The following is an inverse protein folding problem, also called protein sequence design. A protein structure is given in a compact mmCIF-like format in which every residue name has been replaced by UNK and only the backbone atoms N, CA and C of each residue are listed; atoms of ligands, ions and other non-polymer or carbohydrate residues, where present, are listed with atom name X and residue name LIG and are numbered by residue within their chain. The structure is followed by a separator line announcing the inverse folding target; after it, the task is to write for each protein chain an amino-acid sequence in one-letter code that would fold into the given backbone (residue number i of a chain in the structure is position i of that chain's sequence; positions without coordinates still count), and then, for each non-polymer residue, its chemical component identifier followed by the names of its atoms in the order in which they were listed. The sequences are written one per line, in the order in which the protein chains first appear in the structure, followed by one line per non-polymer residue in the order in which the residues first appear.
data_IF_109754045557
#
_entry.id   IF_109754045557
#
_cell.length_a   1.000
_cell.length_b   1.000
_cell.length_c   1.000
_cell.angle_alpha   90.00
_cell.angle_beta   90.00
_cell.angle_gamma   90.00
#
_symmetry.space_group_name_H-M   'P 1'
#
loop_
_entity.id
_entity.type
_entity.pdbx_description
1 polymer ?
#
# COMPACT_ATOMS: atom_id res chain seq x y z
N UNK A 1 38.58 63.28 37.43
CA UNK A 1 38.17 61.82 38.41
C UNK A 1 37.51 61.05 37.62
N UNK A 2 38.39 60.24 36.53
CA UNK A 2 39.16 60.13 36.84
C UNK A 2 39.05 58.82 38.05
N UNK A 3 39.16 57.69 37.84
CA UNK A 3 39.03 56.16 38.56
C UNK A 3 37.66 55.12 38.26
N UNK A 4 38.44 53.93 37.72
CA UNK A 4 39.69 53.20 37.43
C UNK A 4 38.99 51.74 36.95
N UNK A 5 39.42 50.89 35.62
CA UNK A 5 40.06 49.92 35.81
C UNK A 5 41.08 49.03 36.51
N UNK A 6 41.20 47.80 36.74
CA UNK A 6 41.83 46.42 36.24
C UNK A 6 41.64 45.37 36.34
N UNK A 7 41.77 44.85 35.27
CA UNK A 7 42.73 43.20 34.87
C UNK A 7 41.99 42.73 35.54
N UNK A 8 41.52 41.44 34.29
CA UNK A 8 42.10 40.08 33.11
C UNK A 8 42.71 39.10 34.23
N UNK A 9 41.72 37.85 33.78
CA UNK A 9 42.18 36.58 33.93
C UNK A 9 40.77 36.02 33.83
N UNK A 10 40.45 34.74 32.65
CA UNK A 10 41.76 34.12 31.87
C UNK A 10 40.61 32.49 31.89
N UNK A 11 40.38 32.45 30.53
CA UNK A 11 40.02 30.63 30.49
C UNK A 11 38.63 30.32 30.66
N UNK A 12 37.79 29.87 30.15
CA UNK A 12 36.69 29.09 30.46
C UNK A 12 35.63 28.92 29.47
N UNK A 13 36.13 28.45 28.09
CA UNK A 13 35.55 27.91 26.99
C UNK A 13 35.26 26.49 27.26
N UNK A 14 34.19 26.31 27.87
CA UNK A 14 34.41 25.05 28.73
C UNK A 14 32.45 24.69 28.27
N UNK A 15 31.53 25.47 27.88
CA UNK A 15 30.08 25.65 28.05
C UNK A 15 29.35 24.93 26.73
N UNK A 16 29.96 24.04 26.05
CA UNK A 16 29.45 23.95 24.57
C UNK A 16 29.81 22.48 24.13
N UNK A 17 30.55 21.25 25.17
CA UNK A 17 30.77 19.73 24.83
C UNK A 17 30.04 18.90 25.09
N UNK A 18 28.45 18.74 25.57
CA UNK A 18 28.04 17.48 26.18
C UNK A 18 26.69 17.24 25.00
N UNK A 19 27.10 15.75 24.49
CA UNK A 19 26.23 15.10 23.56
C UNK A 19 25.85 15.73 21.96
N UNK A 20 26.46 16.02 20.61
CA UNK A 20 25.84 15.60 19.62
C UNK A 20 26.18 14.17 19.20
N UNK A 21 26.08 13.38 19.93
CA UNK A 21 26.57 11.72 19.58
C UNK A 21 25.64 11.60 18.32
N UNK A 22 26.59 11.86 16.85
CA UNK A 22 25.31 12.02 15.90
C UNK A 22 24.72 10.55 16.02
N UNK A 23 23.36 10.48 15.77
CA UNK A 23 22.78 8.60 15.46
C UNK A 23 22.99 8.57 14.23
N UNK A 24 23.98 7.90 13.80
CA UNK A 24 24.36 7.70 12.70
C UNK A 24 23.08 6.50 12.13
N UNK A 25 22.34 7.00 11.40
CA UNK A 25 21.13 6.31 10.22
C UNK A 25 22.20 6.00 8.80
N UNK A 26 22.44 4.37 9.10
CA UNK A 26 22.72 3.75 8.02
C UNK A 26 21.58 2.94 7.43
N UNK A 27 21.27 3.74 6.20
CA UNK A 27 20.02 3.33 4.80
C UNK A 27 20.97 2.07 4.16
N UNK A 28 20.96 0.46 4.03
CA UNK A 28 21.54 -0.01 3.20
C UNK A 28 19.98 -0.39 1.81
N UNK A 29 20.29 0.05 0.60
CA UNK A 29 19.27 0.18 -0.06
C UNK A 29 20.35 -0.76 -1.48
N UNK A 30 18.87 -1.79 -1.54
CA UNK A 30 19.02 -2.91 -2.47
C UNK A 30 17.69 -2.95 -3.37
N UNK A 31 18.11 -2.84 -4.99
CA UNK A 31 17.04 -2.31 -5.91
C UNK A 31 17.51 -4.23 -6.57
N UNK A 32 16.27 -4.75 -6.85
CA UNK A 32 16.49 -5.83 -7.70
C UNK A 32 15.56 -5.35 -8.94
N UNK A 33 15.95 -5.56 -10.10
CA UNK A 33 15.46 -5.06 -11.37
C UNK A 33 14.07 -5.96 -11.85
N UNK A 34 13.68 -6.99 -11.18
CA UNK A 34 12.49 -7.60 -11.33
C UNK A 34 12.34 -8.17 -10.50
N UNK A 35 10.72 -8.60 -10.61
CA UNK A 35 9.74 -9.14 -9.35
C UNK A 35 10.11 -10.69 -9.26
N UNK A 36 10.33 -11.40 -10.22
CA UNK A 36 10.71 -13.13 -10.59
C UNK A 36 11.75 -13.39 -10.17
N UNK A 37 12.68 -12.38 -10.08
CA UNK A 37 13.91 -12.84 -9.11
C UNK A 37 14.11 -12.82 -7.86
N UNK A 38 13.13 -12.05 -7.38
CA UNK A 38 12.74 -12.13 -5.52
C UNK A 38 12.46 -13.25 -5.22
N UNK A 39 11.43 -14.13 -6.39
CA UNK A 39 10.19 -15.19 -5.56
C UNK A 39 11.29 -16.01 -5.24
N UNK A 40 12.76 -16.12 -6.12
CA UNK A 40 13.28 -17.40 -6.37
C UNK A 40 14.25 -17.51 -4.92
N UNK A 41 14.31 -16.05 -4.87
CA UNK A 41 15.75 -15.92 -4.22
C UNK A 41 15.08 -15.89 -2.43
N UNK A 42 13.64 -15.43 -2.38
CA UNK A 42 13.43 -15.92 -1.07
C UNK A 42 12.56 -17.07 -0.69
N UNK A 43 12.25 -17.67 -2.02
CA UNK A 43 12.20 -19.43 -1.34
C UNK A 43 13.35 -20.02 -1.23
N UNK A 44 14.52 -19.67 -1.62
CA UNK A 44 16.05 -20.33 -1.35
C UNK A 44 16.08 -20.39 0.10
N UNK A 45 15.69 -18.75 0.78
CA UNK A 45 16.25 -18.61 2.12
C UNK A 45 14.74 -19.16 3.09
N UNK A 46 13.92 -19.79 2.74
CA UNK A 46 12.84 -20.12 3.45
C UNK A 46 13.06 -21.37 3.80
N UNK A 47 13.58 -22.48 3.11
CA UNK A 47 13.86 -23.54 3.81
C UNK A 47 14.92 -23.28 4.81
N UNK A 48 15.74 -22.29 5.00
CA UNK A 48 16.51 -22.46 6.15
C UNK A 48 16.15 -21.80 7.19
N UNK A 49 15.00 -21.13 7.30
CA UNK A 49 14.22 -20.38 8.33
C UNK A 49 13.38 -21.22 9.12
N UNK A 50 12.63 -22.24 8.45
CA UNK A 50 11.48 -22.91 9.09
C UNK A 50 11.49 -23.83 10.13
N UNK A 51 12.99 -24.50 10.40
CA UNK A 51 13.25 -25.14 11.64
C UNK A 51 13.29 -24.37 13.14
N UNK A 52 13.14 -23.41 12.94
CA UNK A 52 13.28 -22.44 14.77
C UNK A 52 12.08 -22.34 14.87
N UNK A 53 11.18 -21.79 13.96
CA UNK A 53 9.85 -21.43 14.21
C UNK A 53 8.64 -22.29 14.59
N UNK A 54 8.98 -23.48 14.36
CA UNK A 54 8.28 -24.59 14.48
C UNK A 54 8.12 -25.43 16.09
N UNK A 55 8.58 -24.59 16.78
CA UNK A 55 9.07 -25.24 17.94
C UNK A 55 8.39 -24.12 19.38
N UNK A 56 8.25 -22.82 19.07
CA UNK A 56 8.08 -21.76 19.70
C UNK A 56 6.58 -22.07 19.96
N UNK A 57 5.77 -22.75 18.96
CA UNK A 57 4.41 -21.90 18.80
C UNK A 57 3.83 -23.65 19.53
N UNK A 58 4.32 -24.35 19.84
CA UNK A 58 3.50 -25.41 20.72
C UNK A 58 3.48 -25.58 22.16
N UNK A 59 3.60 -24.00 22.91
CA UNK A 59 3.26 -24.01 24.53
C UNK A 59 2.70 -22.92 24.30
N UNK A 60 1.23 -22.62 23.63
CA UNK A 60 0.21 -21.53 23.96
C UNK A 60 -1.42 -22.03 22.93
N UNK A 61 -1.70 -23.08 23.51
CA UNK A 61 -3.23 -23.20 23.68
C UNK A 61 -3.79 -23.98 24.06
N UNK A 62 -4.32 -23.56 25.76
CA UNK A 62 -4.94 -23.77 26.25
C UNK A 62 -6.26 -22.91 26.49
N UNK A 63 -7.18 -23.23 26.45
CA UNK A 63 -8.62 -22.11 27.06
C UNK A 63 -9.54 -21.76 25.80
N UNK A 64 -10.43 -21.85 25.63
CA UNK A 64 -11.86 -21.55 24.67
C UNK A 64 -13.36 -21.00 25.01
N UNK A 65 -13.71 -20.67 23.95
CA UNK A 65 -15.04 -20.19 23.31
C UNK A 65 -15.41 -18.52 24.10
N UNK A 66 -16.47 -18.35 23.04
CA UNK A 66 -17.86 -19.08 23.03
C UNK A 66 -17.49 -18.35 20.96
N UNK A 67 -18.67 -19.19 20.33
CA UNK A 67 -18.88 -19.26 18.63
C UNK A 67 -19.79 -18.00 18.47
N UNK A 68 -19.12 -17.41 17.72
CA UNK A 68 -19.98 -15.96 17.15
C UNK A 68 -19.89 -16.65 15.67
N UNK A 69 -21.42 -15.86 14.75
CA UNK A 69 -22.11 -16.44 13.52
C UNK A 69 -20.75 -16.27 12.57
N UNK A 70 -20.48 -17.80 11.65
CA UNK A 70 -19.88 -17.98 10.89
C UNK A 70 -20.22 -17.16 9.39
N UNK A 71 -20.05 -15.69 8.98
CA UNK A 71 -20.29 -15.57 8.06
C UNK A 71 -19.60 -16.66 6.82
N UNK A 72 -20.09 -16.86 5.58
CA UNK A 72 -19.86 -17.85 4.72
C UNK A 72 -18.89 -17.86 4.11
N UNK A 73 -18.05 -18.91 4.30
CA UNK A 73 -16.95 -19.44 3.99
C UNK A 73 -15.80 -19.18 2.66
N UNK A 74 -16.44 -18.07 2.12
CA UNK A 74 -15.83 -17.90 0.51
C UNK A 74 -14.92 -16.38 0.41
N UNK A 75 -14.65 -15.75 1.93
CA UNK A 75 -13.74 -14.74 2.38
C UNK A 75 -12.57 -14.97 1.69
N UNK A 76 -11.69 -15.29 0.77
CA UNK A 76 -10.23 -15.80 0.43
C UNK A 76 -10.04 -14.33 -0.99
N UNK A 77 -9.87 -13.41 -0.85
CA UNK A 77 -9.36 -12.16 -1.53
C UNK A 77 -7.76 -11.82 -1.58
N UNK A 78 -7.27 -12.62 -1.91
CA UNK A 78 -6.02 -12.01 -2.57
C UNK A 78 -6.39 -11.88 -4.46
N UNK A 79 -5.60 -11.45 -5.19
CA UNK A 79 -5.98 -11.05 -6.74
C UNK A 79 -6.59 -12.37 -7.52
N UNK A 80 -5.95 -13.19 -6.86
CA UNK A 80 -6.82 -14.63 -7.22
C UNK A 80 -7.78 -15.00 -6.58
N UNK A 81 -8.23 -16.13 -6.39
CA UNK A 81 -9.28 -16.92 -5.37
C UNK A 81 -8.01 -18.21 -5.00
N UNK A 82 -7.84 -18.67 -3.89
CA UNK A 82 -7.04 -19.32 -3.07
C UNK A 82 -7.84 -20.47 -2.45
N UNK A 83 -7.90 -21.69 -2.90
CA UNK A 83 -8.79 -23.17 -2.57
C UNK A 83 -8.55 -23.05 -0.75
N UNK A 84 -9.65 -23.13 0.27
CA UNK A 84 -9.26 -23.73 1.34
C UNK A 84 -8.12 -24.32 1.76
N UNK A 85 -7.45 -24.85 2.27
CA UNK A 85 -5.89 -25.11 2.79
C UNK A 85 -4.80 -25.43 1.80
N UNK A 86 -4.96 -24.53 0.83
CA UNK A 86 -4.14 -24.01 -0.07
C UNK A 86 -3.25 -22.61 0.24
N UNK A 87 -1.75 -22.91 -0.65
CA UNK A 87 -0.80 -21.48 0.18
C UNK A 87 -0.92 -20.41 -1.27
N UNK A 88 -1.38 -19.16 -0.77
CA UNK A 88 -1.16 -18.41 -2.41
C UNK A 88 -0.02 -18.59 -3.23
N UNK A 89 1.24 -18.54 -2.92
CA UNK A 89 2.24 -18.37 -3.59
C UNK A 89 1.83 -19.90 -4.33
N UNK A 90 1.45 -21.09 -4.09
CA UNK A 90 1.58 -22.35 -4.80
C UNK A 90 0.68 -22.42 -5.37
N UNK A 91 -0.79 -21.70 -5.00
CA UNK A 91 -1.85 -21.52 -6.44
C UNK A 91 -1.17 -20.38 -7.24
N UNK A 92 -0.79 -19.27 -6.93
CA UNK A 92 -0.53 -18.48 -7.85
C UNK A 92 0.29 -18.99 -9.08
N UNK A 93 1.47 -19.59 -8.14
CA UNK A 93 2.57 -20.59 -9.53
C UNK A 93 1.85 -21.66 -10.28
N UNK A 94 0.74 -22.36 -9.91
CA UNK A 94 0.16 -23.19 -10.40
C UNK A 94 -0.46 -22.40 -11.89
N UNK A 95 -1.28 -21.43 -11.09
CA UNK A 95 -1.99 -20.59 -12.36
C UNK A 95 -1.11 -20.12 -13.77
N UNK A 96 0.15 -19.69 -12.97
CA UNK A 96 1.14 -18.53 -14.14
C UNK A 96 1.68 -20.18 -14.89
N UNK A 97 2.04 -21.61 -14.25
CA UNK A 97 2.46 -22.40 -15.04
C UNK A 97 1.14 -22.81 -16.09
N UNK A 98 0.06 -23.04 -15.97
CA UNK A 98 -1.05 -23.29 -16.13
C UNK A 98 -1.06 -22.21 -17.68
N UNK A 99 -1.22 -21.52 -17.49
CA UNK A 99 -0.96 -19.96 -18.37
C UNK A 99 -0.54 -20.64 -19.65
N UNK A 100 -1.03 -20.39 -20.62
CA UNK A 100 -0.21 -21.14 -21.86
C UNK A 100 -0.70 -22.73 -22.11
N UNK A 101 -1.30 -22.93 -21.25
CA UNK A 101 -1.43 -25.02 -21.63
C UNK A 101 -2.76 -25.27 -22.12
N UNK A 102 -4.17 -24.26 -21.38
CA UNK A 102 -5.42 -24.62 -21.60
C UNK A 102 -5.42 -24.04 -23.13
N UNK A 103 -7.12 -24.84 -23.73
CA UNK A 103 -7.68 -23.67 -25.20
C UNK A 103 -8.30 -22.71 -24.64
N UNK A 104 -7.95 -21.95 -23.89
CA UNK A 104 -9.03 -21.03 -23.29
C UNK A 104 -7.63 -19.80 -22.91
N UNK A 105 -6.41 -20.51 -23.55
CA UNK A 105 -5.26 -19.34 -22.86
C UNK A 105 -5.21 -18.34 -24.19
N UNK A 106 -5.11 -18.99 -25.68
CA UNK A 106 -5.38 -17.74 -26.82
C UNK A 106 -7.04 -16.99 -26.95
N UNK A 107 -7.62 -17.06 -25.84
CA UNK A 107 -8.80 -16.31 -26.40
C UNK A 107 -9.02 -15.07 -25.31
N UNK A 108 -8.75 -13.96 -25.95
CA UNK A 108 -8.64 -12.85 -25.00
C UNK A 108 -10.00 -12.18 -24.87
N UNK A 109 -9.69 -11.35 -23.24
CA UNK A 109 -10.95 -10.57 -23.53
C UNK A 109 -11.29 -9.80 -23.98
N UNK A 110 -12.40 -9.25 -25.03
CA UNK A 110 -12.83 -8.41 -26.07
C UNK A 110 -13.82 -7.55 -25.05
N UNK A 111 -14.64 -7.71 -24.02
CA UNK A 111 -15.85 -6.95 -23.33
C UNK A 111 -15.72 -7.52 -21.90
N UNK A 112 -16.12 -6.82 -20.84
CA UNK A 112 -16.73 -7.24 -19.92
C UNK A 112 -18.27 -6.55 -19.17
N UNK A 113 -18.61 -7.30 -18.46
CA UNK A 113 -20.04 -7.14 -17.70
C UNK A 113 -20.09 -6.84 -16.69
N UNK A 114 -20.26 -5.77 -15.92
CA UNK A 114 -20.63 -5.71 -14.72
C UNK A 114 -21.89 -7.01 -14.38
N UNK A 115 -21.84 -7.37 -13.56
CA UNK A 115 -23.13 -8.39 -12.84
C UNK A 115 -22.91 -8.04 -11.11
N UNK A 116 -24.69 -7.84 -10.70
CA UNK A 116 -24.87 -7.53 -9.45
C UNK A 116 -25.03 -6.31 -8.91
N UNK A 117 -24.51 -5.33 -9.57
CA UNK A 117 -24.76 -3.87 -9.25
C UNK A 117 -26.40 -3.60 -9.07
N UNK A 118 -26.55 -2.56 -8.13
CA UNK A 118 -27.83 -2.44 -7.90
C UNK A 118 -28.43 -1.84 -9.07
N UNK A 119 -29.73 -2.23 -9.56
CA UNK A 119 -30.61 -1.52 -11.04
C UNK A 119 -30.79 0.02 -10.88
N UNK A 120 -30.36 1.15 -11.53
CA UNK A 120 -30.90 2.16 -11.57
C UNK A 120 -31.95 2.64 -11.19
N UNK A 121 -32.56 3.38 -11.07
CA UNK A 121 -33.61 3.73 -10.39
C UNK A 121 -33.71 5.49 -10.73
N UNK A 122 -34.51 5.88 -11.71
CA UNK A 122 -34.83 7.66 -12.12
C UNK A 122 -33.21 7.67 -12.38
N UNK A 123 -32.04 7.04 -13.09
CA UNK A 123 -30.96 7.33 -13.72
C UNK A 123 -29.86 7.06 -12.27
N UNK A 124 -30.15 6.59 -11.41
CA UNK A 124 -29.43 7.00 -9.75
C UNK A 124 -29.36 5.32 -9.46
N UNK A 125 -27.95 5.12 -8.93
CA UNK A 125 -27.41 3.40 -8.96
C UNK A 125 -27.40 4.46 -7.14
N UNK A 126 -28.46 3.22 -6.58
CA UNK A 126 -28.60 3.67 -5.45
C UNK A 126 -27.72 2.70 -3.95
N UNK A 127 -27.04 2.67 -3.28
CA UNK A 127 -26.55 2.04 -2.17
C UNK A 127 -26.58 2.38 -1.01
N UNK A 128 -26.57 2.24 0.23
CA UNK A 128 -26.72 2.09 1.66
C UNK A 128 -25.06 2.12 2.15
N UNK A 129 -24.92 2.98 3.29
CA UNK A 129 -23.78 2.70 4.21
C UNK A 129 -23.78 1.80 4.16
N UNK A 130 -22.76 1.14 5.23
CA UNK A 130 -22.30 0.00 6.14
C UNK A 130 -23.27 -1.36 5.87
N UNK A 131 -23.18 -1.51 4.09
CA UNK A 131 -23.83 -2.30 3.50
C UNK A 131 -22.56 -3.20 3.09
N UNK A 132 -22.50 -4.27 3.17
CA UNK A 132 -21.23 -4.71 2.16
C UNK A 132 -22.18 -5.39 0.67
N UNK A 133 -21.63 -4.78 -0.54
CA UNK A 133 -21.95 -5.10 -1.73
C UNK A 133 -21.49 -6.22 -2.24
N UNK A 134 -22.01 -7.30 -3.03
CA UNK A 134 -20.83 -7.78 -3.99
C UNK A 134 -21.86 -7.79 -5.50
N UNK A 135 -20.71 -7.60 -6.29
CA UNK A 135 -20.87 -7.69 -7.71
C UNK A 135 -19.54 -8.59 -8.24
N UNK A 136 -19.84 -8.99 -9.59
CA UNK A 136 -18.69 -9.47 -10.77
C UNK A 136 -18.48 -9.12 -11.65
N UNK A 137 -17.59 -8.76 -12.42
CA UNK A 137 -16.82 -9.05 -13.63
C UNK A 137 -16.91 -10.32 -14.43
N UNK A 138 -17.77 -10.21 -15.64
CA UNK A 138 -17.46 -11.37 -16.90
C UNK A 138 -17.15 -10.83 -17.82
N UNK A 139 -16.19 -11.55 -17.59
CA UNK A 139 -15.36 -11.26 -19.07
C UNK A 139 -15.38 -12.05 -20.46
N UNK A 140 -15.95 -11.48 -21.79
CA UNK A 140 -16.43 -12.24 -22.55
C UNK A 140 -15.09 -12.56 -23.93
N UNK A 141 -15.23 -13.14 -25.09
CA UNK A 141 -14.55 -13.49 -25.97
C UNK A 141 -15.04 -12.32 -27.28
N UNK A 142 -14.36 -12.22 -28.67
CA UNK A 142 -15.15 -11.61 -29.54
C UNK A 142 -16.10 -12.20 -30.04
N UNK A 143 -16.05 -13.61 -30.09
CA UNK A 143 -17.45 -14.50 -30.55
C UNK A 143 -18.45 -14.38 -29.40
N UNK A 144 -18.51 -13.03 -28.49
CA UNK A 144 -19.46 -13.38 -27.47
C UNK A 144 -19.65 -14.68 -26.18
N UNK A 145 -19.03 -15.18 -26.08
CA UNK A 145 -18.69 -16.67 -25.24
C UNK A 145 -18.25 -15.80 -23.81
N UNK A 146 -18.62 -16.64 -22.50
CA UNK A 146 -17.75 -16.37 -21.39
C UNK A 146 -16.52 -16.57 -21.66
N UNK A 147 -15.75 -16.29 -21.18
CA UNK A 147 -14.27 -16.52 -20.97
C UNK A 147 -13.94 -17.77 -20.14
N UNK A 148 -13.25 -18.86 -20.02
CA UNK A 148 -13.18 -20.31 -19.27
C UNK A 148 -11.74 -19.83 -18.74
N UNK A 149 -10.99 -19.02 -18.55
CA UNK A 149 -9.65 -18.89 -17.77
C UNK A 149 -9.44 -17.15 -17.17
N UNK A 150 -8.92 -17.34 -16.14
CA UNK A 150 -8.62 -15.74 -15.13
C UNK A 150 -7.41 -15.18 -16.27
N UNK A 151 -6.81 -14.43 -15.40
CA UNK A 151 -5.32 -13.79 -15.51
C UNK A 151 -6.09 -12.35 -16.21
N UNK A 152 -7.11 -11.74 -16.02
CA UNK A 152 -7.25 -10.15 -16.51
C UNK A 152 -7.08 -9.81 -14.91
N UNK A 153 -6.55 -8.41 -15.31
CA UNK A 153 -5.87 -7.81 -14.10
C UNK A 153 -6.93 -5.98 -14.37
N UNK A 154 -8.26 -5.92 -13.92
CA UNK A 154 -8.36 -4.66 -13.52
C UNK A 154 -8.28 -4.09 -12.23
N UNK A 155 -8.84 -2.29 -12.28
CA UNK A 155 -8.25 -1.70 -11.55
C UNK A 155 -9.78 -1.34 -11.26
N UNK A 156 -9.99 -1.05 -9.86
CA UNK A 156 -11.17 -0.56 -9.74
C UNK A 156 -11.44 0.36 -8.68
N UNK A 157 -11.06 1.64 -9.26
CA UNK A 157 -11.43 2.82 -8.46
C UNK A 157 -12.72 3.84 -7.51
N UNK A 158 -13.17 3.11 -6.46
CA UNK A 158 -13.62 3.82 -5.85
C UNK A 158 -13.57 5.65 -5.27
N UNK A 159 -13.59 6.99 -5.96
CA UNK A 159 -13.36 7.64 -5.30
C UNK A 159 -14.78 8.82 -5.32
N UNK A 160 -14.79 10.10 -4.51
CA UNK A 160 -14.84 11.25 -4.37
C UNK A 160 -14.35 12.57 -3.60
N UNK A 161 -14.44 13.44 -3.67
CA UNK A 161 -13.07 14.55 -2.57
C UNK A 161 -13.11 14.25 -1.65
N UNK A 162 -13.48 13.52 -0.72
CA UNK A 162 -12.99 13.06 0.49
C UNK A 162 -12.74 11.53 0.99
N UNK A 163 -13.24 10.98 -0.10
CA UNK A 163 -12.83 9.12 -0.12
C UNK A 163 -12.12 8.85 -1.23
N UNK A 164 -11.42 8.17 -1.04
CA UNK A 164 -10.83 7.09 -2.52
C UNK A 164 -10.20 5.16 -1.87
N UNK A 165 -10.88 4.62 -2.51
CA UNK A 165 -10.34 3.09 -2.24
C UNK A 165 -10.03 2.79 -4.17
N UNK A 166 -9.34 1.56 -3.52
CA UNK A 166 -9.37 0.44 -4.77
C UNK A 166 -9.46 -0.62 -4.88
N UNK A 167 -10.77 -0.98 -5.09
CA UNK A 167 -11.58 -2.20 -4.46
C UNK A 167 -10.58 -3.30 -4.86
N UNK A 168 -10.53 -4.22 -4.59
CA UNK A 168 -9.47 -5.40 -4.70
C UNK A 168 -10.51 -6.29 -5.61
N UNK A 169 -9.81 -6.63 -6.50
CA UNK A 169 -10.47 -7.71 -7.40
C UNK A 169 -10.20 -9.05 -7.09
N UNK A 170 -10.85 -10.01 -7.25
CA UNK A 170 -11.09 -11.68 -6.99
C UNK A 170 -10.92 -12.17 -8.56
N UNK A 171 -10.21 -13.12 -8.99
CA UNK A 171 -9.54 -13.91 -10.31
C UNK A 171 -10.23 -15.17 -9.69
N UNK A 172 -11.24 -15.52 -10.19
CA UNK A 172 -12.13 -17.43 -9.77
C UNK A 172 -11.58 -18.19 -10.86
N UNK A 173 -10.13 -17.49 -11.98
CA UNK A 173 -10.17 -18.51 -13.03
C UNK A 173 -10.65 -19.03 -13.60
N UNK A 174 -12.09 -18.74 -13.71
CA UNK A 174 -12.82 -19.05 -15.02
C UNK A 174 -13.93 -17.80 -15.68
N UNK A 175 -12.99 -16.89 -15.94
CA UNK A 175 -13.61 -15.83 -16.59
C UNK A 175 -14.27 -14.64 -15.90
N UNK A 176 -14.89 -15.01 -14.57
CA UNK A 176 -15.38 -14.23 -13.34
C UNK A 176 -14.32 -13.81 -12.28
N UNK A 177 -14.67 -12.62 -12.30
CA UNK A 177 -13.75 -11.53 -11.15
C UNK A 177 -14.62 -11.12 -9.89
N UNK A 178 -14.76 -11.56 -9.03
CA UNK A 178 -15.27 -10.62 -7.66
C UNK A 178 -15.22 -9.50 -7.27
N UNK A 179 -16.10 -8.65 -7.05
CA UNK A 179 -15.58 -7.49 -6.43
C UNK A 179 -16.55 -7.12 -4.95
N UNK A 180 -15.84 -6.59 -3.86
CA UNK A 180 -16.79 -6.34 -2.74
C UNK A 180 -16.62 -4.20 -2.35
N UNK A 181 -17.75 -3.97 -2.04
CA UNK A 181 -17.88 -2.81 -1.89
C UNK A 181 -18.66 -2.19 -0.12
N UNK A 182 -17.96 -1.21 0.39
CA UNK A 182 -18.69 -1.12 1.84
C UNK A 182 -17.97 0.15 2.01
N UNK A 183 -19.01 0.98 2.12
CA UNK A 183 -18.80 2.87 2.41
C UNK A 183 -18.99 2.70 3.69
N UNK A 184 -18.29 3.28 4.71
CA UNK A 184 -18.85 3.57 6.21
C UNK A 184 -19.73 5.11 6.47
N UNK A 185 -20.87 4.88 6.89
CA UNK A 185 -21.52 6.06 7.37
C UNK A 185 -21.22 7.00 6.98
N UNK A 186 -19.83 7.46 7.89
CA UNK A 186 -19.23 8.79 7.77
C UNK A 186 -19.10 9.69 6.32
N UNK A 187 -18.54 8.26 5.48
CA UNK A 187 -18.31 9.06 4.49
C UNK A 187 -19.38 8.50 3.10
N UNK A 188 -20.71 8.87 3.40
CA UNK A 188 -21.95 8.75 2.60
C UNK A 188 -21.70 9.85 1.83
N UNK A 189 -22.17 9.83 0.57
CA UNK A 189 -22.60 11.00 -0.47
C UNK A 189 -22.41 10.27 -2.05
N UNK A 190 -21.62 10.98 -2.76
CA UNK A 190 -21.51 10.67 -4.31
C UNK A 190 -20.42 10.43 -4.70
N UNK A 191 -20.22 8.94 -5.42
CA UNK A 191 -19.24 8.51 -5.88
C UNK A 191 -18.79 8.04 -6.89
N UNK A 192 -17.93 8.50 -7.96
CA UNK A 192 -17.39 8.03 -8.97
C UNK A 192 -16.72 6.59 -8.99
N UNK A 193 -17.29 5.69 -9.95
CA UNK A 193 -16.84 3.87 -9.71
C UNK A 193 -16.45 4.07 -11.05
N UNK A 194 -14.80 4.02 -11.48
CA UNK A 194 -14.39 3.33 -12.31
C UNK A 194 -13.81 1.93 -12.04
N UNK A 195 -14.29 1.14 -13.85
CA UNK A 195 -13.54 0.23 -13.83
C UNK A 195 -12.62 0.06 -14.90
N UNK A 196 -11.22 -0.53 -14.95
CA UNK A 196 -10.14 0.05 -16.10
C UNK A 196 -10.02 -2.20 -16.53
N UNK A 197 -10.18 -2.36 -17.35
CA UNK A 197 -9.33 -3.52 -17.71
C UNK A 197 -8.03 -3.41 -18.24
N UNK A 198 -6.52 -3.33 -17.36
CA UNK A 198 -5.26 -2.84 -17.44
C UNK A 198 -4.85 -3.99 -18.28
N UNK A 199 -4.22 -5.14 -17.45
CA UNK A 199 -4.16 -6.21 -18.59
C UNK A 199 -4.78 -7.66 -19.00
N UNK A 200 -4.88 -8.37 -19.78
CA UNK A 200 -5.76 -9.47 -19.64
C UNK A 200 -4.63 -10.95 -19.87
N UNK A 201 -4.93 -12.43 -19.77
CA UNK A 201 -4.82 -13.44 -19.83
C UNK A 201 -2.95 -13.28 -18.78
N UNK A 202 -2.68 -12.66 -17.68
CA UNK A 202 -1.86 -12.98 -16.95
C UNK A 202 -0.67 -11.84 -17.72
N UNK A 203 -0.84 -11.23 -18.76
CA UNK A 203 0.17 -10.22 -19.32
C UNK A 203 0.80 -9.02 -18.38
N UNK A 204 0.04 -8.72 -17.51
CA UNK A 204 0.54 -7.64 -16.52
C UNK A 204 1.80 -8.13 -15.66
N UNK A 205 2.10 -9.70 -15.89
CA UNK A 205 3.47 -10.34 -14.87
C UNK A 205 4.62 -10.71 -16.00
N UNK A 206 4.09 -10.79 -17.05
CA UNK A 206 5.53 -10.83 -18.25
C UNK A 206 6.52 -9.62 -17.88
N UNK A 207 7.47 -9.80 -18.41
CA UNK A 207 8.95 -9.21 -17.56
C UNK A 207 8.39 -7.74 -18.66
N UNK A 208 8.02 -7.79 -19.65
CA UNK A 208 7.58 -6.66 -20.73
C UNK A 208 6.23 -6.38 -20.76
N UNK A 209 5.63 -6.25 -19.37
CA UNK A 209 4.43 -6.80 -19.33
C UNK A 209 3.26 -5.18 -19.65
N UNK A 210 4.00 -4.26 -19.72
CA UNK A 210 3.42 -2.75 -20.47
C UNK A 210 3.21 -3.04 -22.14
N UNK A 211 3.58 -3.62 -22.76
CA UNK A 211 3.41 -3.77 -23.92
C UNK A 211 2.22 -4.24 -24.36
N UNK A 212 1.82 -5.54 -23.63
CA UNK A 212 0.35 -6.06 -23.31
C UNK A 212 -0.87 -5.12 -22.42
N UNK A 213 -0.37 -3.92 -22.16
CA UNK A 213 -1.38 -3.36 -21.69
C UNK A 213 -2.66 -2.85 -22.41
N UNK A 214 -4.06 -3.10 -22.21
CA UNK A 214 -4.79 -3.19 -23.02
C UNK A 214 -5.85 -1.39 -22.46
N UNK A 215 -5.66 -1.46 -21.14
CA UNK A 215 -6.45 0.33 -20.73
C UNK A 215 -7.49 0.18 -21.43
N UNK A 216 -8.78 -0.52 -21.02
CA UNK A 216 -9.75 -0.46 -21.32
C UNK A 216 -11.50 -0.37 -20.20
N UNK A 217 -11.93 1.10 -20.51
CA UNK A 217 -12.78 1.12 -20.04
C UNK A 217 -14.06 0.57 -19.65
N UNK A 218 -14.10 -0.52 -18.58
CA UNK A 218 -15.62 -1.23 -18.26
C UNK A 218 -16.28 -0.82 -17.72
N UNK A 219 -16.67 0.61 -17.06
CA UNK A 219 -17.41 1.14 -16.54
C UNK A 219 -16.82 2.66 -16.39
N UNK A 220 -18.06 3.39 -16.12
CA UNK A 220 -17.60 4.64 -15.15
C UNK A 220 -19.08 4.75 -15.06
N UNK A 221 -19.66 4.95 -13.68
CA UNK A 221 -20.65 4.72 -13.39
C UNK A 221 -20.63 5.80 -11.47
N UNK A 222 -21.77 6.74 -11.79
CA UNK A 222 -22.20 7.12 -10.57
C UNK A 222 -23.07 6.26 -9.61
N UNK A 223 -22.31 6.67 -8.13
CA UNK A 223 -22.87 5.60 -7.22
C UNK A 223 -23.30 6.94 -6.48
N UNK A 224 -24.94 6.76 -5.77
CA UNK A 224 -25.39 7.27 -4.74
C UNK A 224 -25.49 6.39 -3.14
N UNK A 225 -24.19 6.81 -2.35
CA UNK A 225 -24.50 6.05 -1.30
C UNK A 225 -25.03 6.92 -0.24
N UNK A 226 -26.00 6.67 0.22
CA UNK A 226 -26.89 7.27 1.62
C UNK A 226 -26.87 6.71 2.60
N UNK A 227 -26.92 7.54 3.76
CA UNK A 227 -26.90 7.57 4.69
C UNK A 227 -28.73 6.88 5.30
N UNK A 228 -28.73 5.69 5.72
CA UNK A 228 -30.22 5.46 6.25
C UNK A 228 -30.98 6.24 7.58
N UNK A 229 -32.29 6.87 7.74
CA UNK A 229 -32.60 7.13 8.27
C UNK A 229 -32.31 6.85 10.00
N UNK A 230 -32.19 5.12 9.95
CA UNK A 230 -32.14 4.43 11.36
C UNK A 230 -30.81 4.79 11.34
N UNK A 231 -30.09 4.92 10.66
CA UNK A 231 -28.59 5.08 10.93
C UNK A 231 -28.11 6.54 11.64
N UNK A 232 -28.58 7.31 10.86
CA UNK A 232 -29.03 8.74 11.70
C UNK A 232 -29.05 8.47 13.69
N UNK A 233 -30.17 8.02 13.40
CA UNK A 233 -30.09 7.75 14.99
C UNK A 233 -29.28 7.01 15.74
N UNK A 234 -28.20 6.17 15.29
CA UNK A 234 -27.06 5.39 15.72
C UNK A 234 -25.46 5.92 14.96
N UNK A 235 -25.65 7.35 15.17
CA UNK A 235 -24.69 7.82 14.94
C UNK A 235 -23.18 7.49 15.59
N UNK A 236 -23.04 6.66 16.55
CA UNK A 236 -22.38 5.97 17.04
C UNK A 236 -21.52 4.45 16.33
N UNK A 237 -22.29 3.70 15.13
CA UNK A 237 -21.58 2.47 14.63
C UNK A 237 -20.55 3.18 13.95
N UNK A 238 -19.69 3.63 14.31
CA UNK A 238 -17.98 3.49 14.03
C UNK A 238 -17.72 1.92 14.29
N UNK A 239 -17.07 1.59 13.03
CA UNK A 239 -16.29 0.22 13.43
C UNK A 239 -15.30 0.94 14.15
N UNK A 240 -15.48 -0.41 15.50
CA UNK A 240 -13.95 0.28 16.39
C UNK A 240 -12.75 -0.79 15.51
N UNK A 241 -12.28 0.57 14.66
CA UNK A 241 -10.58 -0.35 13.86
C UNK A 241 -9.13 -0.13 15.13
N UNK A 242 -8.86 -1.37 15.05
CA UNK A 242 -7.72 -1.49 15.97
C UNK A 242 -6.86 -1.02 14.69
N UNK A 243 -5.72 -0.85 15.74
CA UNK A 243 -4.32 -0.23 14.84
C UNK A 243 -3.86 -1.62 14.20
N UNK A 244 -2.98 -1.52 13.30
CA UNK A 244 -2.61 -2.49 12.18
C UNK A 244 -1.23 -3.37 13.21
N UNK A 245 -1.33 -4.80 13.38
CA UNK A 245 -0.50 -5.08 13.82
C UNK A 245 0.47 -6.30 12.66
N UNK A 246 1.25 -6.75 13.02
CA UNK A 246 2.18 -7.77 12.38
C UNK A 246 1.14 -8.56 11.35
N UNK A 247 0.44 -9.31 12.12
CA UNK A 247 -0.50 -10.39 11.35
C UNK A 247 -1.66 -9.91 10.19
N UNK A 248 -1.58 -8.46 10.46
CA UNK A 248 -2.75 -7.70 9.11
C UNK A 248 -1.80 -7.39 7.79
N UNK A 249 -0.74 -7.13 8.07
CA UNK A 249 0.01 -6.95 6.86
C UNK A 249 0.13 -9.11 6.23
N UNK A 250 -0.05 -9.87 6.55
CA UNK A 250 -0.30 -11.55 6.46
C UNK A 250 -1.45 -11.64 5.89
N UNK A 251 -2.17 -10.81 6.06
CA UNK A 251 -3.77 -11.36 5.47
C UNK A 251 -3.82 -10.84 3.97
N UNK A 252 -4.55 -12.46 3.20
CA UNK A 252 -4.64 -12.43 1.94
C UNK A 252 -5.47 -10.85 0.92
N UNK A 253 -6.16 -10.48 2.42
CA UNK A 253 -7.08 -9.29 1.57
C UNK A 253 -6.28 -7.47 2.33
N UNK A 254 -5.83 -6.85 1.20
CA UNK A 254 -5.62 -5.75 1.94
C UNK A 254 -7.00 -4.75 1.25
N UNK A 255 -7.89 -4.15 2.22
CA UNK A 255 -9.30 -3.25 1.43
C UNK A 255 -8.59 -1.92 2.57
N UNK A 256 -7.88 -1.36 1.25
CA UNK A 256 -7.03 0.15 1.58
C UNK A 256 -8.35 1.29 0.75
N UNK A 257 -8.04 2.43 1.93
CA UNK A 257 -8.79 3.31 1.43
C UNK A 257 -8.03 5.16 2.06
N UNK A 258 -7.77 5.94 1.07
CA UNK A 258 -7.91 6.84 1.66
C UNK A 258 -8.66 7.63 2.11
N UNK A 259 -9.03 8.44 3.32
CA UNK A 259 -9.76 9.36 3.22
C UNK A 259 -9.55 10.73 4.00
N UNK A 260 -10.15 11.46 4.11
CA UNK A 260 -9.83 13.42 3.81
C UNK A 260 -11.32 13.49 4.69
N UNK A 261 -10.62 14.17 5.90
CA UNK A 261 -11.50 14.79 7.21
C UNK A 261 -11.31 16.32 6.99
N UNK A 262 -10.01 16.62 6.99
CA UNK A 262 -9.79 18.17 7.32
C UNK A 262 -8.69 18.34 6.00
N UNK A 263 -9.15 19.46 5.27
CA UNK A 263 -8.49 20.21 3.89
C UNK A 263 -8.25 21.43 3.85
N UNK A 264 -7.71 21.60 2.92
CA UNK A 264 -7.79 23.15 2.76
C UNK A 264 -7.74 23.26 0.87
N UNK A 265 -8.36 24.05 0.74
CA UNK A 265 -8.75 24.27 -1.03
C UNK A 265 -7.85 25.38 -1.73
N UNK A 266 -7.69 26.26 -0.74
CA UNK A 266 -6.74 27.21 -1.22
C UNK A 266 -5.36 27.02 -1.04
N UNK A 267 -4.94 25.76 -0.56
CA UNK A 267 -3.50 25.52 -0.26
C UNK A 267 -2.35 25.77 -1.37
N UNK A 268 -1.50 26.71 -1.15
CA UNK A 268 -0.22 26.93 -2.00
C UNK A 268 0.68 26.22 -1.82
N UNK A 269 1.80 25.85 -2.55
CA UNK A 269 3.15 25.57 -2.14
C UNK A 269 3.65 27.31 -1.39
N UNK A 270 4.25 26.28 -0.39
CA UNK A 270 5.30 27.33 0.24
C UNK A 270 6.47 28.04 -0.08
N UNK A 271 7.44 28.47 0.01
CA UNK A 271 8.52 29.36 -0.60
C UNK A 271 9.67 27.85 -1.38
N UNK A 272 9.44 26.72 -0.14
CA UNK A 272 10.43 25.90 -0.38
C UNK A 272 9.62 24.74 -1.01
N UNK A 273 8.61 24.87 -1.83
CA UNK A 273 7.70 24.62 -2.38
C UNK A 273 7.05 23.21 -2.15
N UNK A 274 6.75 23.15 -1.03
CA UNK A 274 6.31 21.83 -0.57
C UNK A 274 4.56 22.37 -0.08
N UNK A 275 3.88 21.83 0.04
CA UNK A 275 2.34 21.70 -0.01
C UNK A 275 1.71 21.42 1.66
N UNK A 276 2.32 21.98 2.80
CA UNK A 276 2.23 21.83 3.80
C UNK A 276 0.65 22.89 4.29
N UNK A 277 -0.34 22.37 3.52
CA UNK A 277 -1.68 22.48 3.68
C UNK A 277 -2.50 22.37 5.03
N UNK A 278 -2.34 21.93 5.82
CA UNK A 278 -2.54 21.96 7.18
C UNK A 278 -1.60 22.42 8.08
N UNK A 279 -1.92 23.54 9.05
CA UNK A 279 -0.56 23.84 10.00
C UNK A 279 -0.83 23.62 11.13
N UNK A 280 0.43 22.62 11.34
CA UNK A 280 1.00 22.42 12.59
C UNK A 280 0.09 20.92 13.27
N UNK A 281 0.57 20.60 14.63
CA UNK A 281 0.16 19.68 14.92
C UNK A 281 -1.45 19.19 15.26
N UNK A 282 -2.07 20.27 15.74
CA UNK A 282 -3.48 21.01 15.95
C UNK A 282 -4.65 19.71 14.99
N UNK A 283 -3.84 19.75 14.04
CA UNK A 283 -4.66 18.84 12.84
C UNK A 283 -4.46 17.65 13.11
N UNK A 284 -5.24 16.93 13.74
CA UNK A 284 -5.29 15.27 14.47
C UNK A 284 -5.80 14.47 13.22
N UNK A 285 -5.24 13.34 12.91
CA UNK A 285 -6.15 12.22 12.54
C UNK A 285 -7.76 12.13 13.26
N UNK A 286 -8.82 11.87 12.50
CA UNK A 286 -9.99 11.37 12.78
C UNK A 286 -9.88 9.99 12.96
N UNK A 287 -10.24 9.56 14.50
CA UNK A 287 -10.63 8.55 14.79
C UNK A 287 -11.55 7.85 14.14
N UNK A 288 -11.93 6.32 13.83
CA UNK A 288 -10.69 5.20 14.09
C UNK A 288 -9.97 5.10 12.87
N UNK A 289 -9.88 5.58 11.94
CA UNK A 289 -9.63 6.00 10.27
C UNK A 289 -7.70 5.70 10.82
N UNK A 290 -6.95 6.75 11.42
CA UNK A 290 -6.10 6.81 11.95
C UNK A 290 -5.68 7.57 13.42
N UNK A 291 -4.50 7.84 13.96
CA UNK A 291 -4.39 8.04 15.05
C UNK A 291 -2.53 9.26 14.57
N UNK A 292 -2.66 10.28 15.61
CA UNK A 292 -1.77 11.16 15.04
C UNK A 292 -1.79 11.90 14.48
N UNK A 293 -0.65 12.93 14.76
CA UNK A 293 -0.80 14.39 14.08
C UNK A 293 -0.77 14.48 12.19
N UNK A 294 -1.99 14.67 12.08
CA UNK A 294 -1.92 14.46 9.95
C UNK A 294 -1.34 15.77 9.71
N UNK A 295 -1.38 16.74 10.43
CA UNK A 295 -0.85 18.61 9.77
C UNK A 295 0.84 18.18 9.75
N UNK A 296 1.56 16.80 10.12
CA UNK A 296 2.81 17.11 9.68
C UNK A 296 2.67 16.87 8.38
N UNK A 297 2.27 15.99 7.83
CA UNK A 297 1.99 15.17 6.56
C UNK A 297 1.82 16.34 5.22
N UNK A 298 2.72 16.26 4.30
CA UNK A 298 2.23 16.98 2.86
C UNK A 298 0.81 15.98 2.17
N UNK A 299 0.12 15.95 2.55
CA UNK A 299 -1.21 15.24 2.34
C UNK A 299 -2.60 16.14 1.71
N UNK A 300 -2.07 17.20 2.36
CA UNK A 300 -3.64 17.75 3.02
C UNK A 300 -4.66 17.03 3.34
N UNK A 301 -4.31 16.58 4.33
CA UNK A 301 -5.70 16.15 5.28
C UNK A 301 -5.85 14.83 4.89
N UNK A 302 -4.82 14.22 3.85
CA UNK A 302 -5.41 12.53 3.24
C UNK A 302 -4.69 11.55 4.61
N UNK A 303 -5.54 10.58 4.39
CA UNK A 303 -4.92 9.33 5.16
C UNK A 303 -5.44 8.16 4.45
N UNK A 304 -4.29 7.29 5.01
CA UNK A 304 -4.54 6.04 4.41
C UNK A 304 -5.36 5.41 5.78
N UNK A 305 -6.12 4.31 5.92
CA UNK A 305 -6.61 3.26 6.68
C UNK A 305 -6.90 1.83 5.21
N UNK A 306 -6.77 1.16 5.93
CA UNK A 306 -7.38 -0.36 5.78
C UNK A 306 -8.26 -0.99 6.66
N UNK A 307 -8.30 -2.80 6.59
CA UNK A 307 -9.43 -3.38 7.47
C UNK A 307 -8.93 -3.06 9.40
N UNK A 308 -7.62 -2.33 9.24
CA UNK A 308 -6.82 -1.83 10.65
C UNK A 308 -6.24 -0.58 10.36
N UNK A 309 -5.85 0.28 11.33
CA UNK A 309 -5.84 1.89 11.36
C UNK A 309 -4.37 1.98 11.65
N UNK A 310 -3.83 3.20 10.79
CA UNK A 310 -2.59 3.48 10.88
C UNK A 310 -2.13 4.21 12.14
N UNK A 311 -0.95 4.81 12.77
CA UNK A 311 -0.27 6.00 13.28
C UNK A 311 0.53 6.76 12.38
N UNK A 312 0.74 8.33 12.62
CA UNK A 312 1.19 9.04 12.01
C UNK A 312 2.40 9.15 13.38
N UNK A 313 3.41 9.01 12.97
CA UNK A 313 4.36 8.95 14.52
C UNK A 313 4.93 10.56 14.50
N UNK A 314 5.21 10.77 15.46
CA UNK A 314 5.71 12.03 16.39
C UNK A 314 7.14 11.60 16.16
N UNK A 315 8.30 13.13 15.50
CA UNK A 315 9.65 12.42 15.06
C UNK A 315 10.18 11.78 16.77
N UNK A 316 10.30 12.56 17.53
CA UNK A 316 10.58 11.87 19.16
C UNK A 316 10.03 10.35 19.18
N UNK A 317 9.00 9.80 19.19
CA UNK A 317 8.75 8.64 18.59
C UNK A 317 9.03 8.03 17.88
N UNK A 318 9.39 8.22 16.89
CA UNK A 318 9.83 7.23 15.44
C UNK A 318 11.78 7.15 16.00
N UNK A 319 11.95 8.16 16.45
CA UNK A 319 13.54 7.97 16.76
C UNK A 319 13.83 7.23 17.94
N UNK A 320 12.81 7.25 18.90
CA UNK A 320 13.23 6.13 19.93
C UNK A 320 12.93 5.10 19.59
N UNK A 321 12.06 4.58 18.73
CA UNK A 321 11.50 3.38 18.18
C UNK A 321 13.18 2.68 17.33
N UNK A 322 13.57 3.57 16.67
CA UNK A 322 14.51 3.71 15.58
C UNK A 322 16.10 3.75 16.58
N UNK A 323 16.32 3.79 17.81
CA UNK A 323 17.52 3.54 18.27
C UNK A 323 18.38 2.57 18.40
N UNK A 324 19.46 2.31 17.83
CA UNK A 324 20.51 1.06 17.97
C UNK A 324 19.91 0.00 16.23
N UNK A 325 19.01 0.67 15.88
CA UNK A 325 18.34 -0.45 14.48
C UNK A 325 18.78 0.19 13.45
N UNK A 326 18.70 -1.09 12.58
CA UNK A 326 19.10 -0.73 11.47
C UNK A 326 17.87 -0.97 10.37
N UNK A 327 17.68 0.29 9.52
CA UNK A 327 16.60 0.27 8.32
C UNK A 327 16.63 -0.04 7.45
N UNK A 328 16.00 -1.86 6.77
CA UNK A 328 15.99 -2.17 5.34
C UNK A 328 15.11 -1.81 5.08
N UNK A 329 14.92 -1.45 4.13
CA UNK A 329 14.24 -0.96 3.39
C UNK A 329 14.24 -1.43 1.49
N UNK A 330 13.17 -1.97 0.62
CA UNK A 330 12.78 -2.45 -0.54
C UNK A 330 11.24 -2.11 -1.27
N UNK A 331 11.13 -2.08 -2.24
CA UNK A 331 9.87 -1.89 -2.91
C UNK A 331 10.09 -1.40 -3.67
N UNK A 332 8.95 -1.13 -4.91
CA UNK A 332 8.74 -1.05 -5.72
C UNK A 332 8.35 -0.04 -6.68
N UNK A 333 7.80 0.89 -7.90
CA UNK A 333 8.06 1.97 -8.40
C UNK A 333 7.78 3.08 -7.07
N UNK A 334 7.01 2.85 -6.21
CA UNK A 334 6.51 3.91 -5.07
C UNK A 334 8.00 4.51 -3.78
N UNK A 335 9.00 3.24 -3.91
CA UNK A 335 9.78 3.49 -2.87
C UNK A 335 10.63 4.36 -2.72
N UNK A 336 10.78 5.11 -3.59
CA UNK A 336 11.76 6.59 -3.75
C UNK A 336 10.45 7.66 -3.00
N UNK A 337 9.41 7.70 -2.92
CA UNK A 337 8.72 8.63 -2.44
C UNK A 337 8.23 7.81 -0.66
N UNK A 338 8.30 6.31 -0.73
CA UNK A 338 8.12 6.17 0.33
C UNK A 338 9.42 6.40 1.48
N UNK A 339 10.38 6.53 1.22
CA UNK A 339 11.88 6.55 1.66
C UNK A 339 11.96 8.31 1.77
N UNK A 340 11.64 9.01 1.01
CA UNK A 340 11.59 10.73 0.82
C UNK A 340 10.35 11.02 1.86
N UNK A 341 9.13 10.36 1.81
CA UNK A 341 8.42 10.99 3.36
C UNK A 341 8.67 10.32 4.47
N UNK A 342 8.99 9.35 4.95
CA UNK A 342 9.43 8.85 6.12
C UNK A 342 10.68 9.66 6.59
N UNK A 343 11.79 9.91 5.80
CA UNK A 343 12.78 10.85 6.03
C UNK A 343 12.81 12.13 6.29
N UNK A 344 11.38 12.92 5.71
CA UNK A 344 11.12 13.95 5.79
C UNK A 344 10.10 14.34 6.74
N UNK A 345 9.24 13.23 6.65
CA UNK A 345 7.80 13.49 8.15
C UNK A 345 7.79 12.98 9.22
N UNK A 346 8.40 11.72 9.21
CA UNK A 346 8.57 11.01 10.46
C UNK A 346 9.98 11.15 11.03
N UNK A 347 11.21 11.45 10.24
CA UNK A 347 12.41 11.79 10.97
C UNK A 347 12.94 13.01 11.45
N UNK A 348 12.19 14.27 10.58
CA UNK A 348 11.99 15.28 10.12
C UNK A 348 14.13 15.31 10.12
N UNK A 349 14.68 14.39 8.99
CA UNK A 349 15.59 14.92 8.18
C UNK A 349 15.72 15.84 7.63
N UNK A 350 16.53 16.61 7.79
CA UNK A 350 16.64 17.91 6.42
C UNK A 350 17.50 17.55 4.92
N UNK A 351 17.03 17.73 4.12
CA UNK A 351 17.07 17.72 2.76
C UNK A 351 19.00 18.39 2.98
N UNK A 352 20.26 17.25 2.36
CA UNK A 352 21.45 18.22 1.79
C UNK A 352 21.42 19.12 1.26
N UNK A 353 22.56 20.22 2.07
CA UNK A 353 22.22 21.62 0.83
C UNK A 353 22.44 21.82 -0.45
N UNK A 354 22.57 20.94 -1.39
CA UNK A 354 22.03 20.92 -2.83
C UNK A 354 20.87 19.76 -3.58
N UNK A 355 20.40 19.24 -2.63
CA UNK A 355 19.15 18.40 -2.62
C UNK A 355 18.09 19.52 -2.76
N UNK A 356 17.04 19.79 -3.70
CA UNK A 356 15.62 19.80 -3.49
C UNK A 356 14.81 18.90 -3.33
N UNK A 357 13.47 19.17 -3.47
CA UNK A 357 12.70 17.94 -2.82
C UNK A 357 11.89 17.68 -4.35
N UNK A 358 12.26 18.15 -5.43
CA UNK A 358 11.79 17.44 -6.68
C UNK A 358 13.21 16.98 -6.95
N UNK A 359 14.34 16.77 -6.70
CA UNK A 359 15.30 16.77 -7.52
C UNK A 359 16.23 15.38 -6.15
N UNK A 360 15.14 14.87 -4.87
CA UNK A 360 15.76 14.07 -3.95
C UNK A 360 15.48 12.60 -4.85
N UNK A 361 17.19 12.46 -5.18
CA UNK A 361 17.11 10.92 -6.17
C UNK A 361 18.18 10.31 -4.34
N UNK A 362 17.28 9.18 -4.13
CA UNK A 362 18.68 8.11 -3.97
C UNK A 362 19.50 7.61 -4.67
N UNK A 363 20.77 7.72 -4.52
CA UNK A 363 22.46 7.13 -5.12
C UNK A 363 21.69 5.55 -5.41
N UNK A 364 21.48 5.66 -6.21
CA UNK A 364 21.30 3.98 -6.86
C UNK A 364 22.77 3.14 -7.23
N UNK A 365 23.03 2.70 -6.17
CA UNK A 365 24.27 2.41 -6.24
C UNK A 365 23.94 0.23 -7.15
N UNK A 366 24.02 0.85 -8.48
CA UNK A 366 23.83 -0.77 -8.89
C UNK A 366 25.04 -0.87 -9.42
N UNK A 367 25.00 -2.50 -8.69
CA UNK A 367 26.45 -3.23 -9.07
C UNK A 367 26.75 -2.66 -10.41
N UNK A 368 27.85 -2.60 -10.67
CA UNK A 368 28.68 -2.20 -12.13
C UNK A 368 28.48 -3.62 -12.96
N UNK A 369 27.76 -4.01 -13.84
CA UNK A 369 28.39 -4.91 -14.87
C UNK A 369 29.73 -5.06 -14.75
N UNK A 370 30.57 -5.50 -14.40
CA UNK A 370 31.96 -6.15 -14.45
C UNK A 370 32.05 -6.29 -16.09
N UNK A 371 32.19 -5.04 -16.74
CA UNK A 371 33.01 -5.15 -18.21
C UNK A 371 34.07 -5.44 -17.88
N UNK A 372 34.94 -6.66 -17.77
CA UNK A 372 36.15 -6.87 -18.48
C UNK A 372 35.68 -8.31 -18.64
N UNK A 373 35.76 -9.08 -19.66
CA UNK A 373 35.99 -9.80 -20.08
C UNK A 373 37.86 -9.31 -20.63
N UNK A 374 38.40 -9.46 -19.65
CA UNK A 374 39.84 -9.44 -19.95
C UNK A 374 40.19 -10.71 -20.16
N UNK A 375 40.82 -10.64 -21.59
CA UNK A 375 41.81 -11.87 -21.70
C UNK A 375 43.03 -12.23 -20.98
N UNK A 376 42.41 -13.51 -20.56
CA UNK A 376 43.72 -14.21 -19.51
C UNK A 376 44.74 -14.00 -20.55
N UNK A 377 46.51 -13.47 -19.79
CA UNK A 377 47.52 -13.53 -20.39
C UNK A 377 48.15 -14.61 -19.41
N UNK A 378 48.75 -15.90 -20.25
CA UNK A 378 49.15 -17.03 -19.16
C UNK A 378 50.12 -16.44 -18.36
N UNK A 379 50.39 -17.24 -17.30
CA UNK A 379 51.15 -17.31 -16.10
C UNK A 379 52.69 -17.65 -16.86
N UNK A 380 53.89 -16.40 -16.49
CA UNK A 380 54.85 -16.91 -16.71
C UNK A 380 55.73 -18.15 -15.96
N UNK A 381 55.88 -18.75 -16.20
CA UNK A 381 57.37 -19.96 -15.59
C UNK A 381 58.09 -19.63 -14.68
N UNK A 382 58.40 -19.54 -13.67
CA UNK A 382 59.50 -19.67 -12.78
C UNK A 382 59.54 -21.06 -11.63
#
# INVERSE_FOLDING_TARGET
MKHSTPRRGGAGKGFMAHMEEKKKLVVVIAAFLTSAAIVLLLNGLREHAIADLVQNLRTSALGGAPEEQVAPAWANFSNIYVPPGAGYSSTLHQLLQANGTTACHNQSTNFTRLEGLPRSKKGKVLLKTNTRYQFSLVAYTADGKRRCAGGDYYEVDLHNERYRARLPTTDFDNGTYGLELEVPARWAGVFSLEIWLLFGNWHGMDIFGEQYAVLQVVTAQELHVILPQAQLLDATFQRNMTRCAAQDFTRPHWSGRWTRGWFNEACEADEEKRFRCLPGEHFGCEEPWCAGPLGRLESNGWSYSAHCSFKIFERDEAWSCLDGRWLFMWGDSNFQDTVRNLLLFILDWQLPPKANLADFQLERKTPSRRTSMGRARPIPSS
#
